data_IF_428997859067
#
_entry.id   IF_428997859067
#
_cell.length_a   1.000
_cell.length_b   1.000
_cell.length_c   1.000
_cell.angle_alpha   90.00
_cell.angle_beta   90.00
_cell.angle_gamma   90.00
#
_symmetry.space_group_name_H-M   'P 1'
#
loop_
_entity.id
_entity.type
_entity.pdbx_description
1 polymer ?
#
# COMPACT_ATOMS: atom_id res chain seq x y z
N UNK A 1 -15.69 -7.71 -35.02
CA UNK A 1 -16.00 -6.24 -34.45
C UNK A 1 -16.46 -6.27 -33.38
N UNK A 2 -15.74 -6.09 -32.16
CA UNK A 2 -16.84 -6.40 -30.32
C UNK A 2 -16.59 -4.88 -30.22
N UNK A 3 -17.92 -4.11 -29.89
CA UNK A 3 -18.11 -2.46 -29.97
C UNK A 3 -17.35 -2.63 -28.25
N UNK A 4 -16.55 -1.85 -28.31
CA UNK A 4 -16.41 -1.03 -26.48
C UNK A 4 -17.37 -0.36 -26.19
N UNK A 5 -18.03 -1.04 -25.37
CA UNK A 5 -19.13 0.12 -25.21
C UNK A 5 -18.91 0.94 -24.01
N UNK A 6 -19.10 2.15 -23.92
CA UNK A 6 -18.36 3.32 -23.73
C UNK A 6 -18.44 3.19 -21.99
N UNK A 7 -17.20 4.29 -21.81
CA UNK A 7 -16.93 4.73 -20.38
C UNK A 7 -17.89 5.52 -20.31
N UNK A 8 -18.67 5.30 -19.04
CA UNK A 8 -19.72 5.79 -18.67
C UNK A 8 -18.72 6.77 -17.60
N UNK A 9 -19.40 7.88 -18.34
CA UNK A 9 -18.79 9.14 -17.71
C UNK A 9 -20.30 9.88 -16.18
N UNK A 10 -19.45 8.97 -14.93
CA UNK A 10 -20.58 8.91 -13.77
C UNK A 10 -20.71 10.94 -14.08
N UNK A 11 -21.63 11.38 -13.93
CA UNK A 11 -21.83 12.89 -13.89
C UNK A 11 -21.35 13.38 -12.78
N UNK A 12 -20.93 14.61 -13.07
CA UNK A 12 -20.19 15.08 -11.75
C UNK A 12 -21.12 15.73 -10.25
N UNK A 13 -20.76 15.50 -9.59
CA UNK A 13 -21.23 15.36 -8.38
C UNK A 13 -21.95 17.49 -8.10
N UNK A 14 -22.93 17.14 -7.27
CA UNK A 14 -23.58 18.63 -6.88
C UNK A 14 -22.68 19.15 -6.00
N UNK A 15 -21.81 20.53 -5.63
CA UNK A 15 -21.29 21.05 -4.39
C UNK A 15 -21.65 20.84 -2.96
N UNK A 16 -22.94 20.88 -3.47
CA UNK A 16 -24.18 20.48 -2.14
C UNK A 16 -24.02 18.78 -1.54
N UNK A 17 -24.13 17.92 -2.44
CA UNK A 17 -23.43 16.60 -2.34
C UNK A 17 -22.37 16.27 -1.74
N UNK A 18 -21.24 17.18 -2.66
CA UNK A 18 -19.84 16.71 -2.14
C UNK A 18 -19.35 17.38 -0.53
N UNK A 19 -20.39 18.54 -0.20
CA UNK A 19 -19.96 18.99 1.14
C UNK A 19 -20.83 17.50 1.74
N UNK A 20 -22.24 17.41 1.97
CA UNK A 20 -22.27 16.31 2.99
C UNK A 20 -21.74 15.21 3.30
N UNK A 21 -21.14 14.40 1.86
CA UNK A 21 -20.02 13.24 1.92
C UNK A 21 -19.17 14.19 2.72
N UNK A 22 -18.67 14.39 2.31
CA UNK A 22 -17.55 15.51 3.45
C UNK A 22 -17.90 15.40 4.91
N UNK A 23 -18.33 16.27 5.20
CA UNK A 23 -18.90 16.05 6.56
C UNK A 23 -19.20 14.58 7.19
N UNK A 24 -19.79 14.30 6.34
CA UNK A 24 -20.26 12.66 7.29
C UNK A 24 -19.12 11.46 7.37
N UNK A 25 -18.20 11.87 6.32
CA UNK A 25 -16.97 11.15 6.53
C UNK A 25 -15.98 10.47 7.54
N UNK A 26 -16.49 9.19 8.11
CA UNK A 26 -15.74 8.66 8.94
C UNK A 26 -15.07 7.35 8.80
N UNK A 27 -13.76 7.45 8.96
CA UNK A 27 -13.03 5.92 8.70
C UNK A 27 -13.21 4.49 9.05
N UNK A 28 -14.03 4.90 10.59
CA UNK A 28 -14.15 3.86 11.28
C UNK A 28 -15.66 3.52 11.00
N UNK A 29 -16.58 4.56 10.01
CA UNK A 29 -17.87 3.93 10.34
C UNK A 29 -17.86 3.85 8.18
N UNK A 30 -17.48 3.74 7.51
CA UNK A 30 -17.15 3.94 6.06
C UNK A 30 -18.52 2.66 5.80
N UNK A 31 -19.49 3.19 4.73
CA UNK A 31 -20.51 2.67 3.90
C UNK A 31 -20.43 1.16 3.28
N UNK A 32 -21.33 0.64 2.65
CA UNK A 32 -20.89 -0.46 1.89
C UNK A 32 -20.83 -0.40 0.59
N UNK A 33 -21.18 0.42 -0.18
CA UNK A 33 -21.03 1.10 -1.26
C UNK A 33 -19.36 1.66 -1.45
N UNK A 34 -18.85 2.48 -0.11
CA UNK A 34 -17.55 2.83 -0.25
C UNK A 34 -16.68 1.86 -0.99
N UNK A 35 -16.94 0.45 -0.42
CA UNK A 35 -15.80 -0.70 -0.54
C UNK A 35 -16.01 -1.22 -2.12
N UNK A 36 -17.31 -1.15 -2.31
CA UNK A 36 -17.46 -1.66 -3.90
C UNK A 36 -16.62 0.01 -4.86
N UNK A 37 -17.04 1.28 -4.30
CA UNK A 37 -16.16 2.33 -5.52
C UNK A 37 -16.23 3.35 -4.78
N UNK A 38 -14.83 3.98 -3.96
CA UNK A 38 -14.39 4.78 -2.74
C UNK A 38 -14.08 6.42 -3.39
N UNK A 39 -14.17 6.06 -5.24
CA UNK A 39 -13.54 7.45 -5.82
C UNK A 39 -14.59 8.74 -5.57
N UNK A 40 -15.87 8.42 -5.39
CA UNK A 40 -16.45 9.67 -5.51
C UNK A 40 -16.55 10.21 -4.18
N UNK A 41 -16.21 9.22 -3.28
CA UNK A 41 -16.05 9.77 -1.54
C UNK A 41 -14.75 10.49 -1.39
N UNK A 42 -13.89 10.14 -2.49
CA UNK A 42 -12.27 10.97 -2.55
C UNK A 42 -12.66 12.18 -3.08
N UNK A 43 -13.57 11.73 -4.34
CA UNK A 43 -13.77 13.41 -4.98
C UNK A 43 -14.34 14.68 -4.52
N UNK A 44 -15.36 13.94 -3.27
CA UNK A 44 -16.23 14.99 -2.94
C UNK A 44 -14.94 15.35 -1.85
N UNK A 45 -14.21 14.57 -1.25
CA UNK A 45 -13.41 14.91 0.00
C UNK A 45 -11.88 16.38 -0.55
N UNK A 46 -11.72 16.08 -1.86
CA UNK A 46 -10.69 16.47 -2.65
C UNK A 46 -10.73 18.10 -2.85
N UNK A 47 -12.76 18.04 -3.21
CA UNK A 47 -13.34 19.22 -3.67
C UNK A 47 -13.96 19.91 -2.03
N UNK A 48 -13.92 19.37 -1.09
CA UNK A 48 -15.17 19.79 0.04
C UNK A 48 -14.04 20.24 1.57
N UNK A 49 -13.25 19.32 1.25
CA UNK A 49 -12.49 18.80 2.63
C UNK A 49 -11.35 18.41 2.49
N UNK A 50 -10.14 18.87 1.45
CA UNK A 50 -9.00 18.14 1.26
C UNK A 50 -8.03 17.57 2.63
N UNK A 51 -8.16 18.26 3.44
CA UNK A 51 -7.37 18.18 4.75
C UNK A 51 -8.95 18.56 5.98
N UNK A 52 -9.02 16.63 6.34
CA UNK A 52 -10.37 16.67 6.77
C UNK A 52 -9.45 16.08 8.32
N UNK A 53 -10.15 16.90 9.40
CA UNK A 53 -9.37 16.81 11.01
C UNK A 53 -10.23 15.55 11.04
N UNK A 54 -10.07 14.34 11.08
CA UNK A 54 -11.02 13.02 12.30
C UNK A 54 -11.09 13.32 13.60
N UNK A 55 -12.52 12.46 14.33
CA UNK A 55 -13.12 12.95 15.78
C UNK A 55 -11.87 12.65 16.45
N UNK A 56 -11.03 11.93 15.99
CA UNK A 56 -9.53 11.33 16.92
C UNK A 56 -8.46 12.11 16.84
N UNK A 57 -8.56 13.26 16.37
CA UNK A 57 -7.72 14.35 16.59
C UNK A 57 -6.67 14.41 15.08
N UNK A 58 -6.93 13.36 14.08
CA UNK A 58 -6.03 12.82 12.95
C UNK A 58 -6.52 13.90 11.87
N UNK A 59 -5.47 13.90 10.65
CA UNK A 59 -6.04 14.48 9.62
C UNK A 59 -5.81 13.53 8.75
N UNK A 60 -6.91 13.71 7.40
CA UNK A 60 -7.06 13.02 6.63
C UNK A 60 -7.34 13.70 5.22
N UNK A 61 -6.01 13.44 4.63
CA UNK A 61 -5.00 13.88 3.41
C UNK A 61 -5.46 13.60 1.93
N UNK A 62 -6.29 14.15 0.94
CA UNK A 62 -6.82 13.61 -0.25
C UNK A 62 -6.06 14.41 -1.58
N UNK A 63 -5.36 15.41 -1.42
CA UNK A 63 -4.22 15.61 -2.24
C UNK A 63 -3.28 15.11 -2.65
N UNK A 64 -2.75 14.67 -3.73
CA UNK A 64 -1.78 14.17 -4.02
C UNK A 64 -0.49 15.32 -3.09
N UNK A 65 -0.30 16.94 -3.85
CA UNK A 65 0.31 17.30 -3.49
C UNK A 65 0.45 17.48 -1.76
N UNK A 66 -0.72 17.51 -1.04
CA UNK A 66 -0.51 17.58 0.55
C UNK A 66 0.40 16.28 0.75
N UNK A 67 -0.20 15.24 0.48
CA UNK A 67 0.82 13.46 0.74
C UNK A 67 2.37 13.96 0.34
N UNK A 68 2.25 14.54 -0.72
CA UNK A 68 3.90 14.62 -0.93
C UNK A 68 4.05 15.67 -0.15
N UNK A 69 3.88 16.18 0.48
CA UNK A 69 4.77 17.70 1.01
C UNK A 69 4.79 16.90 2.14
N UNK A 70 3.64 16.05 3.44
CA UNK A 70 4.08 15.55 4.19
C UNK A 70 5.39 14.32 4.50
N UNK A 71 5.35 13.58 3.11
CA UNK A 71 5.94 12.42 2.96
C UNK A 71 7.51 13.17 2.27
N UNK A 72 7.59 13.92 2.25
CA UNK A 72 9.26 15.03 2.01
C UNK A 72 9.72 15.51 3.40
N UNK A 73 8.73 16.01 3.94
CA UNK A 73 9.04 16.99 5.30
C UNK A 73 9.65 16.00 6.55
N UNK A 74 10.29 15.78 6.79
CA UNK A 74 10.93 14.18 7.65
C UNK A 74 11.33 14.88 9.00
N UNK A 75 11.48 16.07 8.85
CA UNK A 75 11.47 17.00 9.79
C UNK A 75 10.76 16.97 10.68
N UNK A 76 9.26 17.27 10.32
CA UNK A 76 8.07 17.93 11.11
C UNK A 76 7.10 16.62 10.89
N UNK A 77 7.21 15.88 10.62
CA UNK A 77 6.25 14.20 10.14
C UNK A 77 7.04 13.17 10.06
N UNK A 78 7.01 12.06 11.19
CA UNK A 78 7.50 11.12 11.68
C UNK A 78 6.88 9.92 11.08
N UNK A 79 7.83 8.83 10.97
CA UNK A 79 6.76 7.76 11.04
C UNK A 79 6.72 6.42 11.69
N UNK A 80 7.23 6.79 12.85
CA UNK A 80 7.40 5.93 14.12
C UNK A 80 6.41 6.30 15.11
N UNK A 81 5.64 4.99 14.72
CA UNK A 81 4.41 5.08 15.27
C UNK A 81 4.14 4.26 16.88
N UNK A 82 5.80 3.82 16.91
CA UNK A 82 5.64 3.45 18.82
C UNK A 82 5.12 4.25 19.76
N UNK A 83 5.42 5.19 20.05
CA UNK A 83 4.50 6.22 20.58
C UNK A 83 3.08 6.65 21.04
N UNK A 84 2.73 6.41 19.69
CA UNK A 84 1.09 6.45 19.40
C UNK A 84 0.41 5.15 19.18
N UNK A 85 0.86 4.03 19.12
CA UNK A 85 -0.25 3.00 19.01
C UNK A 85 -0.22 2.21 20.23
N UNK A 86 0.41 2.25 21.00
CA UNK A 86 0.69 2.35 22.75
C UNK A 86 -0.85 2.57 22.90
N UNK A 87 -1.13 4.15 23.11
CA UNK A 87 -2.33 4.43 23.90
C UNK A 87 -3.12 4.26 23.22
N UNK A 88 -3.46 5.03 21.72
CA UNK A 88 -4.54 5.10 21.03
C UNK A 88 -5.24 3.87 20.23
N UNK A 89 -4.46 2.72 20.81
CA UNK A 89 -5.43 1.50 19.78
C UNK A 89 -5.33 0.52 21.12
N UNK A 90 -5.06 1.09 22.31
CA UNK A 90 -5.03 0.20 23.77
C UNK A 90 -4.12 -1.35 23.67
N UNK A 91 -2.96 -0.86 22.91
CA UNK A 91 -1.98 -1.64 22.87
C UNK A 91 -1.34 -1.95 23.86
N UNK A 92 -0.83 -2.89 24.17
CA UNK A 92 -0.23 -2.68 25.73
C UNK A 92 0.96 -2.41 25.53
N UNK A 93 2.11 -1.56 26.23
CA UNK A 93 3.50 -1.50 25.92
C UNK A 93 4.01 -2.58 25.52
N UNK A 94 5.13 -2.70 24.78
CA UNK A 94 6.18 -3.50 24.72
C UNK A 94 6.48 -3.90 25.69
N UNK A 95 5.94 -4.98 26.19
CA UNK A 95 6.66 -5.80 27.16
C UNK A 95 7.75 -6.96 26.71
N UNK A 96 9.23 -7.58 26.92
CA UNK A 96 9.70 -8.18 26.50
C UNK A 96 9.44 -9.36 26.47
N UNK A 97 8.83 -9.63 27.48
CA UNK A 97 8.31 -10.92 28.18
C UNK A 97 7.08 -11.33 27.73
N UNK A 98 5.87 -10.52 27.02
CA UNK A 98 5.20 -10.77 26.47
C UNK A 98 5.01 -9.67 25.03
N UNK A 99 5.69 -10.11 23.99
CA UNK A 99 5.66 -9.57 23.02
C UNK A 99 4.23 -9.64 22.12
N UNK A 100 3.33 -8.70 21.55
CA UNK A 100 2.23 -8.86 20.75
C UNK A 100 2.62 -9.37 19.44
N UNK A 101 3.49 -10.43 18.76
CA UNK A 101 3.99 -10.70 18.10
C UNK A 101 3.89 -10.05 16.54
N UNK A 102 2.45 -9.39 16.40
CA UNK A 102 2.54 -8.78 15.13
C UNK A 102 3.19 -7.33 15.09
N UNK A 103 3.10 -6.91 16.35
CA UNK A 103 3.59 -5.26 16.37
C UNK A 103 4.87 -5.39 16.71
N UNK A 104 5.47 -6.08 17.04
CA UNK A 104 6.93 -6.36 17.30
C UNK A 104 7.04 -6.70 15.54
N UNK A 105 7.24 -7.07 15.18
CA UNK A 105 7.25 -7.82 13.71
C UNK A 105 7.41 -6.32 12.82
N UNK A 106 5.79 -5.29 12.96
CA UNK A 106 6.07 -4.29 12.20
C UNK A 106 6.58 -3.02 12.72
N UNK A 107 7.25 -2.94 14.14
CA UNK A 107 8.02 -1.71 14.50
C UNK A 107 9.24 -1.84 14.04
N UNK A 108 9.93 -3.45 13.74
CA UNK A 108 11.38 -3.25 13.12
C UNK A 108 11.18 -3.09 11.53
N UNK A 109 10.00 -2.89 10.96
CA UNK A 109 10.27 -2.56 9.72
C UNK A 109 10.49 -1.04 9.27
N UNK A 110 11.01 -1.18 8.22
CA UNK A 110 11.73 0.02 7.40
C UNK A 110 10.35 1.17 7.35
N UNK A 111 9.67 0.95 6.81
CA UNK A 111 8.59 1.92 7.07
C UNK A 111 8.23 2.98 8.22
N UNK A 112 8.56 1.77 9.68
CA UNK A 112 7.89 2.69 11.15
C UNK A 112 9.39 3.22 11.25
N UNK A 113 10.54 3.55 10.88
CA UNK A 113 11.55 3.67 11.38
C UNK A 113 12.05 5.35 10.56
N UNK A 114 12.71 6.37 11.32
CA UNK A 114 12.57 7.62 11.14
C UNK A 114 14.02 8.06 11.12
N UNK A 115 15.13 8.93 10.41
CA UNK A 115 16.78 9.32 10.22
C UNK A 115 16.69 9.04 11.68
N UNK A 116 18.11 8.56 12.12
CA UNK A 116 19.10 8.46 11.34
C UNK A 116 18.89 6.43 10.84
N UNK A 117 18.14 5.78 11.56
CA UNK A 117 18.04 4.34 11.64
C UNK A 117 17.40 4.02 9.89
N UNK A 118 16.19 4.69 9.58
CA UNK A 118 16.05 4.64 8.90
C UNK A 118 16.54 4.79 7.52
N UNK A 119 17.85 5.60 7.32
CA UNK A 119 18.74 6.20 6.52
C UNK A 119 19.68 5.09 6.51
N UNK A 120 19.87 4.63 7.31
CA UNK A 120 21.09 3.97 7.67
C UNK A 120 20.49 2.41 6.89
N UNK A 121 19.42 1.68 7.48
CA UNK A 121 18.87 0.56 6.97
C UNK A 121 18.49 0.66 5.40
N UNK A 122 17.78 1.94 5.29
CA UNK A 122 17.99 1.97 3.80
C UNK A 122 18.74 2.11 2.47
N UNK A 123 19.99 2.62 3.14
CA UNK A 123 21.28 2.40 2.45
C UNK A 123 21.54 1.37 2.05
N UNK A 124 21.70 0.57 3.60
CA UNK A 124 22.09 -0.67 3.33
C UNK A 124 21.52 -1.73 1.95
N UNK A 125 20.35 -1.94 1.99
CA UNK A 125 19.22 -2.56 1.41
C UNK A 125 19.34 -2.19 -0.36
N UNK A 126 19.78 -0.84 -0.33
CA UNK A 126 20.02 -0.22 -1.60
C UNK A 126 21.25 -0.54 -2.19
N UNK A 127 21.95 -0.79 -1.35
CA UNK A 127 23.29 -1.15 -1.88
C UNK A 127 23.38 -2.38 -2.35
N UNK A 128 22.17 -3.77 -2.04
CA UNK A 128 22.06 -4.79 -2.52
C UNK A 128 21.48 -4.74 -3.79
N UNK A 129 19.92 -3.35 -4.14
CA UNK A 129 19.62 -3.15 -5.06
C UNK A 129 19.68 -2.47 -6.10
N UNK A 130 21.03 -2.41 -6.70
CA UNK A 130 21.70 -2.16 -7.75
C UNK A 130 21.07 -2.12 -8.92
N UNK A 131 21.00 -1.38 -10.01
CA UNK A 131 20.12 -1.50 -11.81
C UNK A 131 20.68 -2.48 -12.31
N UNK A 132 22.23 -2.31 -11.79
CA UNK A 132 22.49 -3.99 -12.49
C UNK A 132 22.22 -4.98 -11.75
N UNK A 133 22.16 -5.78 -10.33
CA UNK A 133 21.57 -6.81 -9.92
C UNK A 133 20.07 -6.84 -10.21
N UNK A 134 19.83 -6.28 -10.47
CA UNK A 134 18.35 -6.05 -11.01
C UNK A 134 18.17 -6.60 -12.42
N UNK A 135 19.07 -5.77 -13.28
CA UNK A 135 19.20 -6.58 -14.78
C UNK A 135 19.42 -7.91 -14.91
N UNK A 136 20.44 -8.40 -13.82
CA UNK A 136 20.92 -9.71 -13.97
C UNK A 136 19.72 -10.39 -13.49
N UNK A 137 18.49 -10.26 -12.95
CA UNK A 137 17.24 -11.18 -12.90
C UNK A 137 16.42 -11.18 -14.08
N UNK A 138 16.29 -10.43 -15.04
CA UNK A 138 15.57 -10.59 -16.31
C UNK A 138 15.44 -11.53 -17.05
N UNK A 139 17.04 -12.11 -17.27
CA UNK A 139 16.55 -13.69 -17.45
C UNK A 139 15.77 -14.64 -17.35
N UNK A 140 16.06 -14.57 -15.96
CA UNK A 140 15.27 -15.10 -14.62
C UNK A 140 13.73 -15.19 -15.29
N UNK A 141 13.66 -13.92 -14.77
CA UNK A 141 11.79 -13.43 -15.03
C UNK A 141 11.37 -13.94 -16.19
N UNK A 142 11.78 -13.51 -17.44
CA UNK A 142 11.83 -14.08 -18.60
C UNK A 142 11.07 -15.80 -18.97
N UNK A 143 11.99 -16.57 -18.50
CA UNK A 143 11.98 -17.82 -18.22
C UNK A 143 10.94 -18.50 -17.46
N UNK A 144 10.72 -17.73 -15.90
CA UNK A 144 9.43 -18.20 -15.31
C UNK A 144 8.29 -17.55 -16.07
N UNK A 145 7.92 -16.54 -16.66
CA UNK A 145 7.14 -15.65 -17.45
C UNK A 145 6.31 -17.47 -18.51
N UNK A 146 7.10 -17.36 -19.31
CA UNK A 146 7.23 -18.16 -20.48
C UNK A 146 6.88 -19.61 -19.99
N UNK A 147 6.94 -20.49 -18.73
CA UNK A 147 6.96 -21.36 -17.96
C UNK A 147 5.60 -20.96 -17.30
N UNK A 148 5.12 -19.82 -17.22
CA UNK A 148 3.85 -20.02 -16.06
C UNK A 148 2.88 -19.78 -17.54
N UNK A 149 3.27 -19.11 -18.67
CA UNK A 149 1.93 -18.77 -20.28
C UNK A 149 2.08 -20.42 -20.38
N UNK A 150 3.09 -20.91 -20.55
CA UNK A 150 3.08 -22.31 -21.54
C UNK A 150 2.25 -23.53 -20.46
N UNK A 151 2.45 -23.23 -19.37
CA UNK A 151 1.48 -24.14 -18.34
C UNK A 151 0.16 -23.86 -18.42
N UNK A 152 -0.46 -22.42 -18.34
CA UNK A 152 -1.62 -22.09 -18.75
C UNK A 152 -2.06 -22.29 -19.96
N UNK A 153 -1.48 -22.72 -21.05
CA UNK A 153 -1.73 -22.87 -22.53
C UNK A 153 -2.22 -24.22 -22.54
N UNK A 154 -1.51 -25.43 -21.66
CA UNK A 154 -1.57 -26.79 -21.79
C UNK A 154 -2.66 -27.04 -20.95
N UNK A 155 -3.39 -26.62 -19.65
CA UNK A 155 -4.54 -26.50 -18.93
C UNK A 155 -5.76 -26.12 -19.21
N UNK A 156 -5.54 -25.16 -20.57
CA UNK A 156 -6.93 -24.40 -21.33
C UNK A 156 -7.10 -23.11 -20.66
N UNK A 157 -6.01 -22.58 -19.99
CA UNK A 157 -6.76 -21.47 -18.93
C UNK A 157 -6.58 -21.50 -17.69
N UNK A 158 -6.66 -20.57 -16.67
CA UNK A 158 -6.07 -20.34 -15.89
C UNK A 158 -6.81 -19.38 -14.97
N UNK A 159 -6.98 -18.68 -13.59
CA UNK A 159 -6.62 -17.83 -13.12
C UNK A 159 -5.24 -16.94 -13.19
N UNK A 160 -6.20 -15.81 -13.77
CA UNK A 160 -4.71 -14.71 -13.96
C UNK A 160 -4.29 -14.73 -12.73
N UNK A 161 -4.15 -13.97 -11.50
CA UNK A 161 -4.11 -13.59 -10.38
C UNK A 161 -3.05 -15.23 -9.50
N UNK A 162 -3.79 -15.98 -9.75
CA UNK A 162 -3.35 -17.40 -8.57
C UNK A 162 -2.16 -17.87 -9.92
N UNK A 163 -2.74 -18.39 -11.17
CA UNK A 163 -1.60 -19.30 -11.48
C UNK A 163 -0.34 -18.35 -12.33
N UNK A 164 -0.56 -16.95 -12.38
CA UNK A 164 0.61 -16.34 -13.21
C UNK A 164 0.92 -14.92 -12.17
N UNK A 165 -0.11 -13.87 -11.71
CA UNK A 165 0.33 -12.88 -11.50
C UNK A 165 0.65 -12.89 -10.01
N UNK A 166 0.82 -13.97 -9.37
CA UNK A 166 1.13 -13.95 -7.58
C UNK A 166 2.17 -14.51 -8.08
N UNK A 167 2.57 -15.19 -8.85
CA UNK A 167 3.75 -16.45 -9.11
C UNK A 167 5.28 -15.40 -8.99
N UNK A 168 5.38 -14.58 -10.07
CA UNK A 168 6.08 -13.80 -10.34
C UNK A 168 6.88 -13.43 -9.31
N UNK A 169 6.06 -12.07 -8.74
CA UNK A 169 6.62 -11.16 -7.64
C UNK A 169 7.14 -12.42 -5.74
N UNK A 170 6.59 -12.99 -5.95
CA UNK A 170 6.92 -14.15 -4.73
C UNK A 170 8.30 -14.67 -5.69
N UNK A 171 8.37 -15.38 -6.56
CA UNK A 171 9.80 -15.89 -7.34
C UNK A 171 10.95 -14.94 -7.28
N UNK A 172 10.55 -13.95 -7.71
CA UNK A 172 11.31 -12.89 -7.80
C UNK A 172 11.92 -12.69 -6.83
N UNK A 173 11.71 -12.14 -5.68
CA UNK A 173 11.82 -11.71 -4.01
C UNK A 173 12.43 -13.10 -3.09
N UNK A 174 12.04 -14.34 -3.88
CA UNK A 174 12.29 -15.34 -2.79
C UNK A 174 13.85 -15.52 -3.63
N UNK A 175 14.18 -15.28 -4.50
CA UNK A 175 15.79 -16.10 -5.33
C UNK A 175 16.20 -14.64 -4.98
N UNK A 176 15.88 -13.61 -5.11
CA UNK A 176 16.95 -12.22 -3.88
C UNK A 176 16.98 -12.35 -2.98
N UNK A 177 16.16 -12.47 -2.02
CA UNK A 177 16.60 -13.08 -0.54
C UNK A 177 17.47 -14.73 -0.49
N UNK A 178 17.64 -15.27 -1.47
CA UNK A 178 18.26 -16.66 -1.39
C UNK A 178 17.55 -17.51 -0.40
N UNK A 179 15.78 -17.19 -0.80
CA UNK A 179 15.70 -18.42 -0.46
C UNK A 179 14.72 -19.53 -1.02
N UNK A 180 15.25 -21.12 -0.39
CA UNK A 180 15.36 -22.34 -1.07
C UNK A 180 13.89 -22.06 -1.92
N UNK A 181 13.82 -22.99 -3.08
CA UNK A 181 12.01 -23.10 -3.49
C UNK A 181 11.36 -24.64 -3.29
N UNK A 182 12.21 -24.86 -1.99
CA UNK A 182 11.06 -26.30 -1.50
C UNK A 182 10.88 -25.60 -0.21
N UNK A 183 10.81 -24.87 0.43
CA UNK A 183 10.25 -23.53 1.37
C UNK A 183 8.75 -22.76 1.09
#
# INVERSE_FOLDING_TARGET
MTSMSGLSITPAMSAGRAHEIAQSFDLRDLPADFYANPYPVYAALRESAPVRQMPDGSCFLTRYADLVAVYRDAQTFCSDKKLEFGPKYNVPPYDAAHPAPLFVHHTTSLVFNDPPLHTRVRKLIMGALTRRAIAEMEPGLVTLVDALLDRMETQGGGDLIEDFASAIPVEIIGNLLGVPHAD
#
